data_IF_416880424667
#
_entry.id   IF_416880424667
#
_cell.length_a   1.000
_cell.length_b   1.000
_cell.length_c   1.000
_cell.angle_alpha   90.00
_cell.angle_beta   90.00
_cell.angle_gamma   90.00
#
_symmetry.space_group_name_H-M   'P 1'
#
loop_
_entity.id
_entity.type
_entity.pdbx_description
1 polymer ?
#
# COMPACT_ATOMS: atom_id res chain seq x y z
N UNK A 1 23.24 39.38 -0.29
CA UNK A 1 22.16 38.53 0.04
C UNK A 1 22.68 36.84 0.12
N UNK A 2 22.25 36.50 0.95
CA UNK A 2 22.40 34.79 0.77
C UNK A 2 21.82 34.23 0.23
N UNK A 3 22.04 33.44 -0.47
CA UNK A 3 21.23 32.85 -1.62
C UNK A 3 20.10 31.92 -0.55
N UNK A 4 18.73 31.46 -0.91
CA UNK A 4 17.99 31.01 -0.15
C UNK A 4 17.97 29.16 -0.29
N UNK A 5 18.30 29.21 -1.88
CA UNK A 5 17.81 28.14 -3.04
C UNK A 5 18.59 28.20 -3.94
N UNK A 6 19.02 27.00 -4.50
CA UNK A 6 19.45 26.52 -5.87
C UNK A 6 18.00 25.73 -6.84
N UNK A 7 18.46 26.09 -8.40
CA UNK A 7 17.82 25.58 -8.87
C UNK A 7 19.05 24.76 -9.80
N UNK A 8 17.71 23.59 -10.82
CA UNK A 8 19.13 23.33 -11.75
C UNK A 8 19.71 23.70 -13.12
N UNK A 9 18.63 24.81 -13.61
CA UNK A 9 18.73 25.85 -14.40
C UNK A 9 20.20 26.59 -14.25
N UNK A 10 20.86 26.65 -12.88
CA UNK A 10 22.25 27.30 -12.56
C UNK A 10 23.46 26.63 -12.65
N UNK A 11 22.86 25.46 -12.87
CA UNK A 11 23.84 24.00 -12.64
C UNK A 11 24.26 23.45 -14.51
N UNK A 12 24.87 23.00 -14.47
CA UNK A 12 25.39 21.96 -15.78
C UNK A 12 25.69 20.48 -15.67
N UNK A 13 24.99 19.96 -16.48
CA UNK A 13 25.19 18.61 -16.03
C UNK A 13 24.78 17.78 -18.03
N UNK A 14 25.22 16.45 -18.21
CA UNK A 14 24.76 16.05 -19.63
C UNK A 14 23.66 15.87 -19.64
N UNK A 15 22.57 15.98 -18.82
CA UNK A 15 21.46 15.36 -19.09
C UNK A 15 20.56 16.21 -17.57
N UNK A 16 19.59 16.24 -17.86
CA UNK A 16 18.23 17.28 -16.32
C UNK A 16 18.66 16.13 -15.61
N UNK A 17 18.69 14.84 -15.56
CA UNK A 17 18.76 14.21 -14.12
C UNK A 17 20.37 14.63 -13.36
N UNK A 18 21.25 15.22 -13.95
CA UNK A 18 22.62 15.52 -13.63
C UNK A 18 22.63 16.63 -13.03
N UNK A 19 21.85 17.65 -13.80
CA UNK A 19 21.53 18.94 -13.93
C UNK A 19 20.67 18.68 -12.52
N UNK A 20 20.15 18.30 -12.25
CA UNK A 20 19.01 18.37 -10.96
C UNK A 20 20.21 17.47 -9.51
N UNK A 21 20.76 16.52 -10.15
CA UNK A 21 21.68 16.72 -8.72
C UNK A 21 22.89 17.05 -8.70
N UNK A 22 23.24 18.55 -9.38
CA UNK A 22 24.63 19.02 -9.44
C UNK A 22 23.80 20.06 -8.66
N UNK A 23 22.43 20.29 -8.76
CA UNK A 23 22.00 21.14 -7.98
C UNK A 23 21.90 21.32 -6.53
N UNK A 24 21.52 19.67 -6.25
CA UNK A 24 21.10 19.36 -5.00
C UNK A 24 22.54 18.70 -4.35
N UNK A 25 23.38 18.52 -4.75
CA UNK A 25 25.13 18.43 -4.50
C UNK A 25 25.44 19.82 -3.96
N UNK A 26 25.21 21.40 -4.89
CA UNK A 26 25.43 22.55 -4.36
C UNK A 26 24.80 22.80 -3.82
N UNK A 27 23.67 22.90 -3.48
CA UNK A 27 22.69 22.76 -2.45
C UNK A 27 23.39 22.37 -0.66
N UNK A 28 23.54 21.15 -1.08
CA UNK A 28 24.82 20.59 -0.01
C UNK A 28 25.43 21.53 0.64
N UNK A 29 26.75 21.33 -0.38
CA UNK A 29 28.02 21.98 -0.61
C UNK A 29 28.18 23.48 0.09
N UNK A 30 26.71 24.20 -0.28
CA UNK A 30 26.35 25.96 0.35
C UNK A 30 26.11 25.66 1.59
N UNK A 31 25.31 24.74 1.90
CA UNK A 31 24.81 24.57 3.41
C UNK A 31 22.89 25.14 2.81
N UNK A 32 22.63 25.49 1.63
CA UNK A 32 21.10 25.91 1.25
C UNK A 32 20.38 25.10 1.69
N UNK A 33 20.68 23.70 1.34
CA UNK A 33 19.77 22.41 1.85
C UNK A 33 18.41 22.96 0.94
N UNK A 34 18.29 23.11 -0.03
CA UNK A 34 16.53 23.78 -0.77
C UNK A 34 17.14 23.77 -2.33
N UNK A 35 16.39 23.20 -3.15
CA UNK A 35 16.58 23.21 -4.44
C UNK A 35 15.03 23.30 -4.86
N UNK A 36 15.01 24.22 -6.21
CA UNK A 36 13.57 24.31 -6.65
C UNK A 36 14.05 23.72 -8.21
N UNK A 37 12.94 22.71 -8.22
CA UNK A 37 13.15 22.42 -9.68
C UNK A 37 11.51 23.36 -10.47
N UNK A 38 12.15 24.32 -11.28
CA UNK A 38 10.98 24.94 -12.13
C UNK A 38 9.99 24.57 -13.30
N UNK A 39 8.93 24.97 -13.67
CA UNK A 39 8.19 24.72 -14.91
C UNK A 39 9.04 24.34 -16.29
N UNK A 40 10.09 25.63 -16.34
CA UNK A 40 11.14 25.39 -17.20
C UNK A 40 12.08 25.44 -16.86
N UNK A 41 12.63 24.26 -17.57
CA UNK A 41 13.91 23.85 -18.57
C UNK A 41 14.65 24.74 -19.19
N UNK A 42 15.70 25.76 -18.45
CA UNK A 42 16.32 26.91 -19.64
C UNK A 42 17.21 26.19 -20.63
N UNK A 43 17.78 25.28 -20.56
CA UNK A 43 18.60 24.65 -21.50
C UNK A 43 18.19 23.68 -22.46
N UNK A 44 17.29 23.21 -22.28
CA UNK A 44 15.82 22.66 -23.70
C UNK A 44 14.94 23.85 -23.81
N UNK A 45 14.95 24.86 -23.39
CA UNK A 45 13.16 25.67 -23.33
C UNK A 45 12.28 24.89 -23.22
N UNK A 46 11.67 23.86 -22.43
CA UNK A 46 10.81 22.85 -22.43
C UNK A 46 10.44 23.18 -21.05
N UNK A 47 8.74 22.94 -21.05
CA UNK A 47 8.22 22.61 -19.44
C UNK A 47 8.09 21.44 -19.25
N UNK A 48 9.59 20.97 -19.50
CA UNK A 48 9.28 19.07 -19.12
C UNK A 48 10.87 19.05 -18.78
N UNK A 49 11.68 17.89 -17.92
CA UNK A 49 12.78 17.64 -17.07
C UNK A 49 12.46 16.35 -17.26
N UNK A 50 13.29 15.53 -18.09
CA UNK A 50 13.82 14.16 -18.40
C UNK A 50 14.87 13.68 -17.78
N UNK A 51 13.89 12.52 -17.28
CA UNK A 51 14.77 11.93 -15.98
C UNK A 51 15.32 10.23 -16.48
N UNK A 52 16.92 10.35 -16.28
CA UNK A 52 17.07 9.03 -16.79
C UNK A 52 18.04 8.67 -16.01
N UNK A 53 18.17 9.21 -14.75
CA UNK A 53 18.68 8.52 -13.68
C UNK A 53 17.97 9.34 -12.45
N UNK A 54 17.58 8.45 -11.41
CA UNK A 54 17.58 8.60 -10.32
C UNK A 54 18.06 9.63 -9.55
N UNK A 55 17.80 10.75 -8.89
CA UNK A 55 18.00 11.84 -7.97
C UNK A 55 18.31 11.52 -6.31
N UNK A 56 19.36 11.39 -6.21
CA UNK A 56 19.93 11.48 -4.80
C UNK A 56 19.97 12.44 -3.59
N UNK A 57 18.90 12.19 -2.78
CA UNK A 57 18.72 13.37 -1.61
C UNK A 57 19.55 13.29 -0.67
N UNK A 58 20.55 13.93 -0.11
CA UNK A 58 21.04 14.14 1.35
C UNK A 58 19.74 14.76 2.39
N UNK A 59 20.66 14.15 3.46
CA UNK A 59 19.77 14.67 4.89
C UNK A 59 19.96 16.02 4.68
N UNK A 60 18.67 16.93 5.38
CA UNK A 60 18.33 17.65 5.81
C UNK A 60 17.74 18.89 4.36
N UNK A 61 17.68 18.26 3.37
CA UNK A 61 17.63 18.79 2.00
C UNK A 61 15.71 18.48 1.44
N UNK A 62 15.58 20.18 1.14
CA UNK A 62 14.23 20.05 0.77
C UNK A 62 13.62 20.12 -1.16
N UNK A 63 13.29 19.56 -1.86
CA UNK A 63 12.85 19.35 -3.02
C UNK A 63 11.23 20.38 -3.25
N UNK A 64 11.52 20.88 -4.08
CA UNK A 64 10.50 21.88 -4.21
C UNK A 64 10.09 21.78 -5.92
N UNK A 65 9.25 20.97 -6.75
CA UNK A 65 8.69 20.80 -7.73
C UNK A 65 8.08 22.26 -8.05
N UNK A 66 7.94 23.05 -8.90
CA UNK A 66 7.44 24.06 -8.68
C UNK A 66 6.61 25.00 -9.93
N UNK A 67 5.42 24.12 -10.36
CA UNK A 67 4.63 23.81 -11.64
C UNK A 67 5.17 22.99 -12.39
N UNK A 68 6.23 21.63 -12.03
CA UNK A 68 6.76 21.04 -12.73
C UNK A 68 6.50 19.69 -13.06
N UNK A 69 6.82 19.65 -14.40
CA UNK A 69 6.61 17.98 -15.16
C UNK A 69 7.45 17.41 -15.50
N UNK A 70 7.57 16.22 -14.42
CA UNK A 70 9.15 15.15 -14.61
C UNK A 70 8.44 14.26 -15.06
N UNK A 71 9.46 13.69 -16.08
CA UNK A 71 8.83 12.58 -17.04
C UNK A 71 10.31 11.57 -16.88
N UNK A 72 10.10 10.00 -16.23
CA UNK A 72 10.97 9.36 -16.57
C UNK A 72 10.98 8.45 -18.22
N UNK A 73 12.70 8.75 -18.64
CA UNK A 73 13.14 8.67 -19.84
C UNK A 73 12.97 7.44 -20.26
N UNK A 74 12.64 7.09 -21.39
CA UNK A 74 11.76 5.50 -22.20
C UNK A 74 13.39 4.72 -21.93
N UNK A 75 12.85 3.29 -21.41
CA UNK A 75 14.56 2.29 -21.68
C UNK A 75 14.98 2.67 -20.18
N UNK A 76 14.91 3.12 -19.26
CA UNK A 76 15.57 3.46 -18.33
C UNK A 76 14.51 2.47 -17.09
N UNK A 77 15.12 1.87 -16.04
CA UNK A 77 14.82 1.09 -14.89
C UNK A 77 15.61 2.77 -13.92
N UNK A 78 14.52 2.91 -13.14
CA UNK A 78 14.36 3.94 -12.41
C UNK A 78 13.69 4.56 -11.24
N UNK A 79 13.73 5.08 -10.87
CA UNK A 79 12.39 6.83 -10.26
C UNK A 79 13.12 7.89 -10.23
N UNK A 80 12.11 9.26 -9.36
CA UNK A 80 12.56 10.29 -9.49
C UNK A 80 13.49 10.82 -8.35
N UNK A 81 12.86 10.65 -7.03
CA UNK A 81 14.24 10.33 -6.41
C UNK A 81 14.48 9.10 -5.28
N UNK A 82 15.43 9.07 -4.48
CA UNK A 82 15.52 8.34 -3.27
C UNK A 82 16.71 8.75 -2.29
N UNK A 83 16.77 8.53 -1.05
CA UNK A 83 18.12 8.85 -0.49
C UNK A 83 19.37 8.98 -0.89
N UNK A 84 20.50 9.00 -0.06
CA UNK A 84 21.81 9.12 -0.97
C UNK A 84 22.11 7.63 -0.22
N UNK A 85 21.94 7.35 0.61
CA UNK A 85 22.29 6.17 1.11
C UNK A 85 21.61 5.07 0.75
N UNK A 86 20.37 5.08 -0.20
CA UNK A 86 19.79 3.60 -0.74
C UNK A 86 20.61 2.57 -1.16
N UNK A 87 20.33 1.24 -0.92
CA UNK A 87 21.39 0.14 -1.37
C UNK A 87 22.72 0.26 -1.02
N UNK A 88 23.74 1.19 -0.23
CA UNK A 88 24.49 1.46 0.25
C UNK A 88 24.88 0.72 1.57
N UNK A 89 26.04 0.34 1.87
CA UNK A 89 26.18 -0.65 3.58
C UNK A 89 25.58 0.66 4.15
N UNK A 90 25.94 1.67 4.37
CA UNK A 90 25.50 2.73 5.12
C UNK A 90 23.77 2.79 6.01
N UNK A 91 23.77 2.49 4.51
CA UNK A 91 21.76 2.74 4.32
C UNK A 91 21.45 1.44 5.32
N UNK A 92 22.05 0.47 4.92
CA UNK A 92 21.62 -0.92 5.78
C UNK A 92 21.88 -0.83 7.64
N UNK A 93 21.57 0.20 7.98
CA UNK A 93 22.71 0.44 9.40
C UNK A 93 22.22 1.82 10.05
N UNK A 94 21.13 1.26 11.27
CA UNK A 94 20.99 2.53 11.85
C UNK A 94 21.50 3.68 12.19
N UNK A 95 23.11 3.91 12.78
CA UNK A 95 24.13 4.42 12.99
C UNK A 95 24.08 5.77 11.43
N UNK A 96 24.14 5.35 10.60
CA UNK A 96 23.92 5.91 9.61
C UNK A 96 22.24 6.62 8.85
N UNK A 97 21.22 6.63 9.88
CA UNK A 97 19.81 7.07 9.85
C UNK A 97 20.17 8.53 9.00
N UNK A 98 19.69 8.33 7.98
CA UNK A 98 19.09 9.74 7.17
C UNK A 98 18.09 10.60 7.55
N UNK A 99 18.08 11.86 7.90
CA UNK A 99 17.03 12.89 8.54
C UNK A 99 16.43 13.54 7.54
N UNK A 100 15.59 14.55 8.15
CA UNK A 100 14.52 15.36 7.01
C UNK A 100 14.68 15.50 5.46
N UNK A 101 14.57 14.75 4.75
CA UNK A 101 14.01 14.73 3.46
C UNK A 101 12.45 15.17 2.85
N UNK A 102 12.68 15.96 2.49
CA UNK A 102 10.85 16.98 1.46
C UNK A 102 11.13 16.78 0.67
N UNK A 103 10.05 16.51 -0.55
CA UNK A 103 9.61 16.79 -1.16
C UNK A 103 8.36 17.53 -1.69
N UNK A 104 8.26 18.36 -1.82
CA UNK A 104 7.29 19.35 -2.23
C UNK A 104 6.63 19.74 -3.51
N UNK A 105 5.16 19.43 -4.19
CA UNK A 105 4.80 20.38 -4.79
C UNK A 105 4.40 22.13 -4.99
N UNK A 106 4.76 22.76 -5.89
CA UNK A 106 3.57 24.16 -5.48
C UNK A 106 3.05 23.88 -7.17
N UNK A 107 1.66 24.29 -6.75
CA UNK A 107 0.79 23.98 -7.82
C UNK A 107 0.72 23.14 -8.50
N UNK A 108 1.16 22.46 -9.79
CA UNK A 108 0.75 21.68 -10.40
C UNK A 108 2.06 20.80 -10.92
N UNK A 109 2.69 19.74 -9.92
CA UNK A 109 3.82 19.24 -9.79
C UNK A 109 3.43 17.29 -10.34
N UNK A 110 3.99 17.35 -11.22
CA UNK A 110 3.72 15.60 -11.80
C UNK A 110 4.78 14.87 -11.95
N UNK A 111 4.92 13.76 -11.57
CA UNK A 111 5.87 12.83 -11.50
C UNK A 111 5.24 11.93 -12.37
N UNK A 112 5.77 11.91 -13.79
CA UNK A 112 4.70 10.72 -14.73
C UNK A 112 6.23 9.89 -15.19
N UNK A 113 5.58 8.25 -14.90
CA UNK A 113 6.51 6.99 -15.38
C UNK A 113 6.76 7.20 -16.98
N UNK A 114 6.00 8.30 -17.74
CA UNK A 114 6.22 7.76 -19.27
C UNK A 114 6.11 6.79 -19.98
N UNK A 115 6.28 6.38 -21.10
CA UNK A 115 5.78 5.16 -21.96
C UNK A 115 5.85 4.40 -20.87
N UNK A 116 4.74 3.19 -20.68
CA UNK A 116 5.42 1.82 -20.19
C UNK A 116 6.87 1.44 -21.24
N UNK A 117 7.64 1.19 -20.85
CA UNK A 117 9.02 0.03 -21.19
C UNK A 117 8.14 -1.38 -21.00
N UNK A 118 7.75 -1.79 -22.52
CA UNK A 118 7.49 -3.26 -22.37
C UNK A 118 8.11 -4.25 -20.99
N UNK A 119 8.47 -3.64 -19.99
CA UNK A 119 9.04 -4.30 -18.90
C UNK A 119 7.99 -4.39 -18.01
N UNK A 120 7.22 -5.41 -18.44
CA UNK A 120 6.14 -6.22 -17.42
C UNK A 120 7.10 -7.25 -16.71
N UNK A 121 6.42 -7.84 -15.64
CA UNK A 121 7.10 -8.43 -14.57
C UNK A 121 7.85 -9.59 -15.29
N UNK A 122 7.17 -10.62 -16.43
CA UNK A 122 8.12 -11.46 -17.68
C UNK A 122 9.01 -10.92 -18.30
N UNK A 123 9.28 -9.51 -18.43
CA UNK A 123 10.42 -9.08 -19.25
C UNK A 123 11.40 -8.69 -18.32
N UNK A 124 11.01 -8.17 -17.10
CA UNK A 124 11.79 -7.77 -15.91
C UNK A 124 12.86 -9.19 -15.72
N UNK A 125 12.14 -10.28 -15.23
CA UNK A 125 12.48 -11.34 -14.92
C UNK A 125 13.91 -12.31 -16.67
N UNK A 126 13.14 -12.06 -17.21
CA UNK A 126 14.39 -12.30 -18.57
C UNK A 126 15.59 -11.17 -18.52
N UNK A 127 15.28 -10.23 -18.68
CA UNK A 127 16.29 -8.89 -18.80
C UNK A 127 17.16 -8.69 -17.60
N UNK A 128 16.60 -9.61 -16.52
CA UNK A 128 17.57 -8.98 -15.18
C UNK A 128 17.76 -7.56 -14.75
N UNK A 129 16.80 -6.66 -15.23
CA UNK A 129 16.30 -5.51 -14.64
C UNK A 129 15.64 -5.19 -13.32
N UNK A 130 16.06 -4.89 -12.12
CA UNK A 130 15.75 -4.73 -11.04
C UNK A 130 14.06 -3.66 -11.15
N UNK A 131 13.22 -4.74 -11.17
CA UNK A 131 12.23 -3.88 -11.06
C UNK A 131 11.58 -2.57 -10.14
N UNK A 132 12.36 -3.11 -9.05
CA UNK A 132 11.96 -2.19 -7.94
C UNK A 132 12.78 -0.45 -7.52
N UNK A 133 13.65 -0.87 -8.58
CA UNK A 133 14.26 0.91 -9.29
C UNK A 133 13.44 2.03 -9.90
N UNK A 134 12.69 0.54 -10.29
CA UNK A 134 11.27 1.51 -10.79
C UNK A 134 10.13 2.36 -10.13
N UNK A 135 10.30 2.68 -8.83
CA UNK A 135 9.44 3.37 -7.80
C UNK A 135 9.88 4.53 -7.97
N UNK A 136 8.86 5.69 -8.32
CA UNK A 136 9.71 7.05 -8.45
C UNK A 136 9.87 7.90 -7.39
N UNK A 137 9.53 7.69 -5.66
CA UNK A 137 10.01 7.95 -4.79
C UNK A 137 10.06 6.68 -3.79
N UNK A 138 11.57 6.17 -3.62
CA UNK A 138 12.00 5.37 -2.66
C UNK A 138 12.52 6.06 -0.89
N UNK A 139 12.46 5.90 0.23
CA UNK A 139 13.10 6.13 1.05
C UNK A 139 13.70 4.59 1.85
N UNK A 140 14.49 4.84 2.50
CA UNK A 140 15.30 3.91 2.98
C UNK A 140 15.74 3.99 4.15
N UNK A 141 15.46 4.01 5.78
CA UNK A 141 16.12 4.02 7.09
C UNK A 141 16.02 5.70 6.59
N UNK A 142 14.69 6.50 6.56
CA UNK A 142 15.02 7.70 6.97
C UNK A 142 14.11 8.40 8.19
N UNK A 143 14.43 8.74 9.08
CA UNK A 143 13.83 9.72 10.12
C UNK A 143 13.55 11.35 9.82
N UNK A 144 12.29 11.55 9.87
CA UNK A 144 11.46 12.69 9.14
C UNK A 144 11.56 13.20 8.11
N UNK A 145 10.42 12.59 7.70
CA UNK A 145 10.19 13.12 5.47
C UNK A 145 9.04 13.59 5.65
N UNK A 146 8.66 14.46 4.51
CA UNK A 146 7.33 14.73 3.97
C UNK A 146 7.42 14.68 2.24
N UNK A 147 6.37 13.50 1.72
CA UNK A 147 5.85 13.95 0.18
C UNK A 147 4.60 14.82 0.27
N UNK A 148 4.66 15.64 -0.44
CA UNK A 148 3.33 16.64 -0.29
C UNK A 148 2.90 17.41 -1.47
N UNK A 149 1.69 17.46 -2.17
CA UNK A 149 1.07 18.00 -3.49
C UNK A 149 1.92 17.59 -4.77
N UNK A 150 1.74 16.08 -4.74
CA UNK A 150 2.54 15.68 -6.12
C UNK A 150 1.39 14.45 -6.59
N UNK A 151 1.24 15.18 -7.97
CA UNK A 151 0.93 14.05 -8.69
C UNK A 151 1.75 12.70 -9.38
N UNK A 152 1.21 11.84 -9.37
CA UNK A 152 1.99 10.73 -9.69
C UNK A 152 1.24 10.20 -10.96
N UNK A 153 1.68 9.96 -12.10
CA UNK A 153 0.82 9.24 -13.17
C UNK A 153 2.02 8.33 -13.56
N UNK A 154 1.03 7.14 -14.31
CA UNK A 154 1.64 5.93 -15.03
C UNK A 154 2.89 5.37 -14.21
N UNK A 155 2.88 5.35 -13.14
CA UNK A 155 4.34 4.69 -12.25
C UNK A 155 4.23 3.26 -12.94
N UNK A 156 5.77 3.17 -13.23
CA UNK A 156 6.48 1.29 -13.87
C UNK A 156 5.90 0.39 -12.43
N UNK A 157 6.36 0.79 -11.52
CA UNK A 157 6.05 -0.15 -10.42
C UNK A 157 5.22 0.77 -8.93
N UNK A 158 5.85 0.36 -7.80
CA UNK A 158 4.98 0.86 -6.97
C UNK A 158 5.61 2.51 -6.83
N UNK A 159 4.16 3.63 -6.56
CA UNK A 159 4.30 4.97 -6.52
C UNK A 159 5.16 5.49 -5.41
N UNK A 160 5.45 4.89 -4.41
CA UNK A 160 5.65 5.58 -3.10
C UNK A 160 6.40 4.16 -2.63
N UNK A 161 7.59 3.91 -1.89
CA UNK A 161 7.85 3.23 -1.19
C UNK A 161 8.77 3.45 0.18
N UNK A 162 8.62 3.28 1.56
CA UNK A 162 9.13 3.89 2.51
C UNK A 162 9.45 2.13 2.89
N UNK A 163 11.09 2.42 3.81
CA UNK A 163 11.45 0.95 4.02
C UNK A 163 12.17 1.31 5.50
N UNK A 164 11.87 1.34 6.74
CA UNK A 164 13.08 1.63 8.18
C UNK A 164 12.66 2.94 7.68
N UNK A 165 11.17 3.91 7.52
CA UNK A 165 10.85 5.01 7.62
C UNK A 165 10.43 5.46 8.83
N UNK A 166 10.48 6.18 9.73
CA UNK A 166 9.82 7.00 10.57
C UNK A 166 9.50 8.61 10.31
N UNK A 167 8.33 9.16 11.40
CA UNK A 167 7.69 10.61 11.47
C UNK A 167 8.03 10.55 10.12
N UNK A 168 6.62 10.75 9.62
CA UNK A 168 6.91 10.80 8.05
C UNK A 168 5.42 11.43 7.64
N UNK A 169 5.11 12.31 6.75
CA UNK A 169 4.19 13.09 5.86
C UNK A 169 3.72 12.90 4.51
N UNK A 170 2.96 11.89 4.34
CA UNK A 170 2.39 11.63 2.93
C UNK A 170 0.92 12.44 2.60
N UNK A 171 0.76 13.12 1.83
CA UNK A 171 -0.01 14.13 1.80
C UNK A 171 -0.67 14.64 0.95
N UNK A 172 -1.62 15.12 0.27
CA UNK A 172 -2.52 15.54 -1.49
C UNK A 172 -1.85 14.91 -2.00
N UNK A 173 -1.60 13.62 -2.18
CA UNK A 173 -1.09 13.15 -3.42
C UNK A 173 -2.09 12.34 -3.95
N UNK A 174 -2.12 12.20 -5.48
CA UNK A 174 -3.01 11.79 -6.53
C UNK A 174 -2.14 10.57 -7.62
N UNK A 175 -2.89 9.41 -7.72
CA UNK A 175 -2.41 8.71 -8.74
C UNK A 175 -3.18 8.24 -10.03
N UNK A 176 -2.44 8.35 -11.04
CA UNK A 176 -2.99 8.24 -12.53
C UNK A 176 -2.68 7.17 -12.95
N UNK A 177 -3.17 6.09 -13.34
CA UNK A 177 -2.65 4.89 -13.90
C UNK A 177 -3.73 4.54 -15.12
N UNK A 178 -3.28 4.22 -16.05
CA UNK A 178 -4.07 3.78 -17.61
C UNK A 178 -4.62 2.67 -17.28
N UNK A 179 -3.86 1.44 -17.28
CA UNK A 179 -3.84 0.13 -17.34
C UNK A 179 -3.86 -0.28 -15.81
N UNK A 180 -4.54 -1.40 -15.69
CA UNK A 180 -4.24 -2.62 -14.53
C UNK A 180 -2.92 -3.26 -14.62
N UNK A 181 -2.39 -2.98 -13.93
CA UNK A 181 -0.88 -3.69 -13.51
C UNK A 181 -0.64 -3.53 -12.49
N UNK A 182 -0.03 -5.55 -12.37
CA UNK A 182 0.28 -5.80 -11.16
C UNK A 182 1.36 -4.98 -10.39
N UNK A 183 1.47 -4.63 -9.25
CA UNK A 183 2.53 -3.94 -8.65
C UNK A 183 3.02 -2.73 -8.93
N UNK A 184 0.90 -1.78 -9.69
CA UNK A 184 1.26 -0.39 -9.86
C UNK A 184 0.76 0.24 -8.23
N UNK A 185 1.07 -0.52 -7.18
CA UNK A 185 0.71 0.43 -6.00
C UNK A 185 1.08 2.05 -5.86
N UNK A 186 0.38 2.76 -5.05
CA UNK A 186 0.21 3.70 -4.66
C UNK A 186 1.54 3.97 -3.57
N UNK A 187 1.02 3.72 -2.66
CA UNK A 187 2.29 3.87 -1.34
C UNK A 187 2.48 2.72 -0.85
N UNK A 188 3.33 2.62 -0.50
CA UNK A 188 4.16 1.51 0.45
C UNK A 188 4.96 1.47 1.46
N UNK A 189 4.41 1.55 2.49
CA UNK A 189 5.28 1.29 3.62
C UNK A 189 5.52 -0.07 3.96
N UNK A 190 6.66 -0.15 4.26
CA UNK A 190 7.58 -1.63 4.43
C UNK A 190 8.12 -1.56 5.63
N UNK A 191 8.54 -2.63 5.89
CA UNK A 191 9.19 -3.29 7.48
C UNK A 191 9.92 -2.03 8.20
N UNK A 192 8.97 -2.16 9.63
CA UNK A 192 10.07 -1.10 10.24
C UNK A 192 9.52 -0.04 10.14
N UNK A 193 8.68 0.57 9.49
CA UNK A 193 8.00 2.04 8.99
C UNK A 193 7.02 2.64 10.41
N UNK A 194 7.12 3.30 11.08
CA UNK A 194 6.27 4.01 12.10
C UNK A 194 6.30 5.15 12.32
N UNK A 195 5.11 5.79 12.90
CA UNK A 195 4.70 7.40 13.29
C UNK A 195 4.43 8.08 12.05
N UNK A 196 3.74 7.41 10.82
CA UNK A 196 3.43 8.46 9.23
C UNK A 196 2.27 8.38 9.48
N UNK A 197 1.66 9.53 9.12
CA UNK A 197 0.67 10.10 8.49
C UNK A 197 0.40 9.96 6.88
N UNK A 198 -0.74 9.55 6.72
CA UNK A 198 -1.08 9.64 5.12
C UNK A 198 -2.47 10.24 4.99
N UNK A 199 -2.54 11.43 4.64
CA UNK A 199 -3.39 11.73 4.21
C UNK A 199 -4.04 12.45 2.70
N UNK A 200 -4.96 12.79 2.65
CA UNK A 200 -5.41 13.24 1.31
C UNK A 200 -5.44 12.78 0.09
N UNK A 201 -5.60 11.24 0.34
CA UNK A 201 -5.24 10.07 -1.01
C UNK A 201 -5.99 10.15 -2.50
N UNK A 202 -6.10 10.50 -3.39
CA UNK A 202 -6.74 10.32 -4.34
C UNK A 202 -6.36 9.22 -5.78
N UNK A 203 -7.31 9.39 -6.37
CA UNK A 203 -7.23 8.24 -7.83
C UNK A 203 -6.76 7.15 -8.10
N UNK A 204 -6.50 6.42 -8.83
CA UNK A 204 -6.54 5.05 -9.32
C UNK A 204 -5.02 4.88 -9.22
N UNK A 205 -5.12 3.51 -8.76
CA UNK A 205 -3.84 2.35 -8.66
C UNK A 205 -3.97 1.33 -9.56
N UNK A 206 -2.80 0.35 -9.91
CA UNK A 206 -2.78 -0.38 -10.53
C UNK A 206 -3.13 -1.63 -9.74
N UNK A 207 -2.75 -1.83 -8.64
CA UNK A 207 -2.79 -2.50 -7.00
C UNK A 207 -2.98 -2.18 -6.22
N UNK A 208 -2.68 -2.58 -4.74
CA UNK A 208 -3.27 -1.68 -3.56
C UNK A 208 -2.83 -0.03 -3.80
N UNK A 209 -4.17 1.09 -3.01
CA UNK A 209 -3.49 2.16 -3.16
C UNK A 209 -2.64 2.70 -2.13
N UNK A 210 -2.68 1.86 -0.86
CA UNK A 210 -1.93 2.01 -0.37
C UNK A 210 -1.58 0.61 0.68
N UNK A 211 -0.40 0.28 0.86
CA UNK A 211 0.00 -0.91 1.38
C UNK A 211 0.39 -1.02 2.77
N UNK A 212 0.61 -1.91 3.53
CA UNK A 212 1.47 -1.63 4.86
C UNK A 212 2.05 -3.12 5.10
N UNK A 213 2.99 -3.17 4.40
CA UNK A 213 3.51 -4.90 4.67
C UNK A 213 4.56 -5.09 5.63
N UNK A 214 4.64 -5.72 6.93
CA UNK A 214 5.74 -6.00 7.94
C UNK A 214 5.57 -7.49 7.79
N UNK A 215 7.00 -7.98 7.17
CA UNK A 215 7.26 -8.90 6.96
C UNK A 215 8.62 -8.95 7.48
N UNK A 216 9.04 -9.99 8.09
CA UNK A 216 10.04 -10.54 8.60
C UNK A 216 10.64 -11.61 7.96
N UNK A 217 12.20 -11.84 7.53
CA UNK A 217 12.60 -12.41 6.85
C UNK A 217 13.51 -13.09 7.68
N UNK A 218 13.99 -14.50 7.59
CA UNK A 218 14.78 -15.39 8.67
C UNK A 218 16.20 -14.97 8.13
N UNK A 219 16.31 -14.75 7.04
CA UNK A 219 17.63 -14.84 6.00
C UNK A 219 17.93 -13.29 5.77
N UNK A 220 19.33 -12.91 6.33
CA UNK A 220 19.79 -11.57 6.20
C UNK A 220 20.14 -11.63 4.46
N UNK A 221 18.42 -10.57 3.78
CA UNK A 221 19.11 -10.65 2.66
C UNK A 221 19.76 -9.12 2.02
N UNK A 222 21.18 -9.15 1.59
CA UNK A 222 21.05 -8.15 1.04
C UNK A 222 20.55 -7.95 -0.38
N UNK A 223 19.80 -6.47 -0.79
CA UNK A 223 19.18 -5.92 -2.07
C UNK A 223 19.88 -6.75 -2.95
N UNK A 224 19.20 -7.58 -3.83
CA UNK A 224 19.01 -8.22 -4.99
C UNK A 224 19.92 -9.27 -4.16
N UNK A 225 20.16 -10.07 -3.55
CA UNK A 225 21.07 -11.43 -3.61
C UNK A 225 19.94 -12.81 -3.14
N UNK A 226 18.53 -12.18 -2.46
CA UNK A 226 17.58 -13.31 -2.57
C UNK A 226 16.24 -13.81 -3.45
N UNK A 227 16.58 -12.72 -4.54
CA UNK A 227 15.29 -13.05 -5.60
C UNK A 227 13.85 -12.75 -5.16
N UNK A 228 14.35 -12.41 -3.55
CA UNK A 228 12.60 -11.92 -2.85
C UNK A 228 12.83 -10.59 -2.47
N UNK A 229 12.16 -10.15 -3.58
CA UNK A 229 11.75 -8.33 -3.73
C UNK A 229 11.37 -7.85 -2.50
N UNK A 230 10.84 -8.25 -1.38
CA UNK A 230 10.12 -7.29 -0.33
C UNK A 230 10.76 -7.28 0.56
N UNK A 231 12.37 -7.40 1.08
CA UNK A 231 12.83 -7.39 2.25
C UNK A 231 13.93 -6.61 2.13
N UNK A 232 14.46 -5.50 2.75
CA UNK A 232 15.75 -5.10 2.66
C UNK A 232 15.66 -4.80 4.73
N UNK A 233 17.04 -5.21 4.79
CA UNK A 233 16.67 -5.28 6.52
C UNK A 233 17.87 -4.30 6.63
N UNK A 234 17.74 -3.72 7.31
CA UNK A 234 18.26 -2.48 8.44
C UNK A 234 18.68 -3.04 9.53
N UNK A 235 19.93 -3.09 9.78
CA UNK A 235 20.44 -3.98 10.74
C UNK A 235 20.12 -3.15 12.22
N UNK A 236 19.45 -3.85 12.96
CA UNK A 236 19.16 -2.61 14.74
C UNK A 236 17.75 -2.17 14.76
N UNK A 237 17.57 -2.17 13.70
CA UNK A 237 15.92 -2.24 13.43
C UNK A 237 14.71 -3.43 13.97
N UNK A 238 13.59 -3.09 14.26
CA UNK A 238 12.45 -4.04 14.31
C UNK A 238 11.96 -3.96 12.73
N UNK A 239 11.04 -4.90 12.99
CA UNK A 239 10.00 -4.98 11.26
C UNK A 239 8.85 -4.80 11.99
N UNK A 240 8.82 -4.22 12.93
CA UNK A 240 7.00 -3.82 13.18
C UNK A 240 6.81 -2.71 12.50
N UNK A 241 5.43 -2.64 12.26
CA UNK A 241 4.83 -1.51 11.35
C UNK A 241 3.69 -0.70 12.73
N UNK A 242 3.88 0.40 13.26
CA UNK A 242 3.05 0.89 14.05
C UNK A 242 3.04 2.27 13.86
N UNK A 243 2.06 3.27 14.74
CA UNK A 243 1.64 4.17 15.01
C UNK A 243 1.32 5.02 13.73
N UNK A 244 0.13 4.51 12.66
CA UNK A 244 0.50 4.60 11.29
C UNK A 244 -1.17 5.41 11.18
N UNK A 245 -1.54 6.69 10.80
CA UNK A 245 -2.70 7.55 10.32
C UNK A 245 -3.09 7.19 8.83
N UNK A 246 -3.93 6.86 8.36
CA UNK A 246 -4.50 7.03 6.99
C UNK A 246 -5.76 7.50 7.26
N UNK A 247 -5.71 8.78 6.52
CA UNK A 247 -7.16 9.13 6.35
C UNK A 247 -7.39 10.27 5.17
N UNK A 248 -8.80 10.27 4.98
CA UNK A 248 -9.24 10.77 3.32
C UNK A 248 -8.92 10.53 2.39
N UNK A 249 -8.94 9.14 2.16
CA UNK A 249 -8.73 8.79 0.87
C UNK A 249 -9.81 8.32 -0.24
N UNK A 250 -10.00 8.71 -0.89
CA UNK A 250 -10.32 8.78 -2.40
C UNK A 250 -10.04 7.98 -3.02
N UNK A 251 -10.34 7.06 -2.83
CA UNK A 251 -9.51 5.82 -4.40
C UNK A 251 -10.74 4.88 -5.46
N UNK A 252 -9.78 4.75 -6.65
CA UNK A 252 -10.27 3.25 -6.86
C UNK A 252 -9.12 2.29 -7.45
N UNK A 253 -9.00 1.45 -6.60
CA UNK A 253 -7.84 0.86 -6.67
C UNK A 253 -8.79 -0.32 -7.85
N UNK A 254 -8.21 -1.53 -8.87
CA UNK A 254 -8.40 -1.72 -10.07
C UNK A 254 -9.39 -3.27 -9.85
N UNK A 255 -8.33 -3.60 -8.31
CA UNK A 255 -8.94 -5.11 -8.35
C UNK A 255 -8.48 -5.40 -6.62
N UNK A 256 -7.66 -4.52 -6.05
CA UNK A 256 -7.47 -4.57 -5.01
C UNK A 256 -7.55 -3.62 -3.98
N UNK A 257 -7.71 -3.59 -2.59
CA UNK A 257 -8.13 -2.97 -1.62
C UNK A 257 -7.47 -1.42 -1.70
N UNK A 258 -8.19 -0.30 -1.21
CA UNK A 258 -7.90 0.81 -0.94
C UNK A 258 -6.54 0.93 0.67
N UNK A 259 -6.72 0.19 1.19
CA UNK A 259 -5.82 0.26 2.26
C UNK A 259 -5.61 -1.68 2.45
N UNK A 260 -4.29 -2.21 2.20
CA UNK A 260 -3.62 -3.10 2.65
C UNK A 260 -3.00 -3.44 3.65
N UNK A 261 -3.25 -4.33 4.67
CA UNK A 261 -2.38 -4.18 6.02
C UNK A 261 -2.08 -6.14 6.43
N UNK A 262 -0.42 -6.25 5.88
CA UNK A 262 0.00 -7.60 5.88
C UNK A 262 1.30 -7.83 6.49
N UNK A 263 1.61 -8.75 7.46
CA UNK A 263 2.65 -9.04 8.27
C UNK A 263 2.90 -10.66 8.09
N UNK A 264 3.87 -11.07 8.60
CA UNK A 264 4.46 -12.26 8.57
C UNK A 264 5.44 -12.54 9.64
N UNK A 265 5.78 -13.71 9.68
CA UNK A 265 7.15 -14.31 10.56
C UNK A 265 7.14 -13.69 11.83
N UNK A 266 6.19 -13.15 12.48
CA UNK A 266 6.38 -12.96 13.69
C UNK A 266 6.24 -11.33 14.28
N UNK A 267 6.82 -10.61 12.91
CA UNK A 267 6.17 -8.73 12.49
C UNK A 267 5.18 -8.56 12.87
N UNK A 268 5.18 -7.38 13.88
CA UNK A 268 3.80 -6.84 14.25
C UNK A 268 3.54 -6.23 13.63
N UNK A 269 2.20 -5.78 13.42
CA UNK A 269 1.25 -4.63 12.74
C UNK A 269 -0.17 -3.99 13.96
N UNK A 270 0.52 -2.74 14.47
CA UNK A 270 -0.63 -2.14 15.56
C UNK A 270 -0.46 -0.86 15.76
N UNK A 271 -1.75 -0.36 16.30
CA UNK A 271 -2.19 1.11 16.67
C UNK A 271 -2.14 1.68 15.04
N UNK A 272 -2.79 0.71 14.46
CA UNK A 272 -3.54 2.06 13.05
C UNK A 272 -4.51 2.26 12.83
N UNK A 273 -4.65 3.71 12.66
CA UNK A 273 -5.82 4.04 12.43
C UNK A 273 -6.36 4.76 11.29
N UNK A 274 -7.43 4.07 10.65
CA UNK A 274 -7.98 4.42 9.03
C UNK A 274 -9.02 4.85 9.36
N UNK A 275 -9.19 5.90 8.83
CA UNK A 275 -10.52 6.79 8.66
C UNK A 275 -10.84 7.52 7.39
N UNK A 276 -12.39 7.93 6.91
CA UNK A 276 -12.94 8.50 5.90
C UNK A 276 -12.28 7.73 4.23
N UNK A 277 -13.17 6.71 4.36
CA UNK A 277 -12.06 5.92 3.04
C UNK A 277 -13.60 6.50 2.02
N UNK A 278 -13.18 6.51 0.80
CA UNK A 278 -14.63 6.75 -0.20
C UNK A 278 -14.25 5.86 -1.65
N UNK A 279 -15.32 4.75 -2.00
CA UNK A 279 -14.66 4.31 -3.20
C UNK A 279 -15.06 5.00 -4.27
N UNK A 280 -14.26 5.31 -5.23
CA UNK A 280 -14.68 6.17 -6.28
C UNK A 280 -15.07 4.94 -7.73
N UNK A 281 -15.76 5.33 -8.39
CA UNK A 281 -16.12 4.76 -9.62
C UNK A 281 -14.76 4.57 -10.39
N UNK A 282 -14.48 2.88 -10.95
CA UNK A 282 -13.33 3.39 -11.52
C UNK A 282 -13.07 3.68 -12.92
N UNK A 283 -12.07 4.73 -13.30
CA UNK A 283 -11.53 5.25 -14.00
C UNK A 283 -11.45 4.24 -15.57
N UNK A 284 -11.22 3.03 -15.77
CA UNK A 284 -11.21 2.17 -16.18
C UNK A 284 -11.90 0.58 -15.77
N UNK A 285 -12.00 0.09 -17.01
CA UNK A 285 -12.68 -1.54 -16.48
C UNK A 285 -11.64 -1.99 -16.16
N UNK A 286 -12.24 -3.30 -15.12
CA UNK A 286 -11.18 -4.00 -14.82
C UNK A 286 -11.55 -5.35 -15.64
N UNK A 287 -10.33 -6.32 -16.11
CA UNK A 287 -10.15 -7.04 -17.03
C UNK A 287 -11.38 -8.27 -16.69
N UNK A 288 -11.73 -8.51 -18.33
CA UNK A 288 -12.93 -9.60 -17.99
C UNK A 288 -12.46 -11.00 -16.66
N UNK A 289 -12.98 -10.95 -16.19
CA UNK A 289 -13.32 -12.12 -14.93
C UNK A 289 -12.50 -11.63 -13.90
N UNK A 290 -12.06 -10.27 -13.37
CA UNK A 290 -11.74 -9.99 -11.93
C UNK A 290 -12.28 -9.08 -11.62
N UNK A 291 -13.42 -8.73 -11.80
CA UNK A 291 -14.75 -7.95 -11.47
C UNK A 291 -14.81 -7.84 -10.08
N UNK A 292 -14.38 -8.70 -9.09
CA UNK A 292 -15.07 -8.98 -7.38
C UNK A 292 -13.75 -8.06 -6.83
N UNK A 293 -14.36 -6.70 -6.49
CA UNK A 293 -13.38 -6.04 -5.84
C UNK A 293 -14.03 -6.38 -3.91
N UNK A 294 -12.96 -6.88 -3.74
CA UNK A 294 -13.11 -7.68 -2.44
C UNK A 294 -13.25 -6.67 -0.99
N UNK A 295 -12.51 -5.83 -1.02
CA UNK A 295 -12.52 -5.10 0.84
C UNK A 295 -12.39 -3.43 0.08
N UNK A 296 -12.78 -2.59 0.93
CA UNK A 296 -11.78 -1.36 1.17
C UNK A 296 -10.57 -1.52 1.85
N UNK A 297 -10.29 -2.02 3.07
CA UNK A 297 -9.88 -2.27 3.61
C UNK A 297 -9.25 -4.10 3.69
N UNK A 298 -8.13 -4.34 3.77
CA UNK A 298 -7.77 -5.93 3.91
C UNK A 298 -6.67 -6.23 5.01
N UNK A 299 -7.02 -6.64 5.84
CA UNK A 299 -6.16 -7.23 6.75
C UNK A 299 -5.87 -8.70 7.05
N UNK A 300 -4.10 -9.03 6.93
CA UNK A 300 -3.68 -10.18 6.37
C UNK A 300 -3.58 -10.54 5.59
N UNK A 301 -2.64 -10.90 4.68
CA UNK A 301 -2.65 -11.44 3.46
C UNK A 301 -1.92 -13.15 3.36
N UNK A 302 -2.49 -14.03 4.11
CA UNK A 302 -1.88 -15.02 4.60
C UNK A 302 -1.93 -16.04 3.21
N UNK A 303 -2.36 -15.53 2.13
CA UNK A 303 -2.54 -15.97 0.81
C UNK A 303 -1.30 -15.90 -0.42
N UNK A 304 -0.93 -14.73 0.01
CA UNK A 304 0.37 -14.28 -0.61
C UNK A 304 1.48 -14.82 -0.36
N UNK A 305 1.95 -14.50 0.93
CA UNK A 305 3.30 -15.27 1.54
C UNK A 305 3.14 -16.38 2.24
N UNK A 306 3.76 -17.41 1.64
CA UNK A 306 3.71 -18.85 2.45
C UNK A 306 4.66 -19.06 3.36
N UNK A 307 5.06 -18.14 4.20
CA UNK A 307 6.09 -18.15 4.78
C UNK A 307 5.80 -18.29 6.25
N UNK A 308 4.75 -17.87 7.24
CA UNK A 308 4.33 -18.20 8.15
C UNK A 308 2.91 -17.97 8.59
N UNK A 309 2.35 -18.70 9.98
CA UNK A 309 1.08 -18.78 10.06
C UNK A 309 0.81 -16.98 11.38
N UNK A 310 0.15 -16.27 10.66
CA UNK A 310 0.47 -15.35 11.99
C UNK A 310 -0.55 -15.81 13.24
N UNK A 311 0.30 -15.35 14.35
CA UNK A 311 -0.51 -15.43 15.90
C UNK A 311 -1.25 -14.50 16.62
N UNK A 312 -1.93 -14.81 17.55
CA UNK A 312 -3.00 -13.75 18.49
C UNK A 312 -1.69 -12.69 18.64
N UNK A 313 -2.44 -11.51 18.49
CA UNK A 313 -1.28 -10.20 18.51
C UNK A 313 -0.49 -9.98 17.23
N UNK A 314 -0.12 -10.31 16.91
CA UNK A 314 0.98 -10.15 15.69
C UNK A 314 0.04 -8.75 14.99
N UNK A 315 -1.27 -8.81 14.70
CA UNK A 315 -1.98 -7.49 14.61
C UNK A 315 -2.92 -7.13 15.22
N UNK A 316 -3.25 -5.98 15.98
CA UNK A 316 -3.99 -5.74 17.14
C UNK A 316 -4.02 -4.25 17.39
N UNK A 317 -5.17 -3.58 17.76
CA UNK A 317 -5.05 -2.30 17.70
C UNK A 317 -5.58 -1.70 16.64
N UNK A 318 -6.60 -2.03 15.51
CA UNK A 318 -6.51 -1.24 14.80
C UNK A 318 -7.86 -0.71 15.10
N UNK A 319 -7.82 0.20 14.26
CA UNK A 319 -9.17 1.27 14.31
C UNK A 319 -9.54 1.88 13.13
N UNK A 320 -11.18 1.95 12.26
CA UNK A 320 -11.35 1.75 11.21
C UNK A 320 -12.77 2.21 11.22
N UNK A 321 -12.63 4.18 10.79
CA UNK A 321 -13.54 4.44 11.23
C UNK A 321 -14.48 5.43 9.50
N UNK A 322 -15.34 5.95 9.74
CA UNK A 322 -15.88 6.69 8.62
C UNK A 322 -15.95 5.74 7.01
N UNK A 323 -16.17 4.62 6.61
CA UNK A 323 -16.10 3.86 5.32
C UNK A 323 -17.17 4.41 4.38
N UNK A 324 -17.40 4.92 3.31
CA UNK A 324 -18.56 4.80 1.72
C UNK A 324 -18.33 3.96 1.03
N UNK A 325 -18.95 2.62 0.88
CA UNK A 325 -18.45 1.77 -0.17
C UNK A 325 -19.80 1.45 -0.86
N UNK A 326 -19.72 1.89 -2.35
CA UNK A 326 -20.83 1.14 -3.19
C UNK A 326 -20.57 0.67 -4.22
N UNK A 327 -19.30 0.26 -4.48
CA UNK A 327 -17.77 -0.49 -5.54
C UNK A 327 -17.78 -1.29 -5.00
N UNK A 328 -17.53 -1.36 -4.14
CA UNK A 328 -16.75 -2.70 -3.33
C UNK A 328 -17.80 -3.54 -2.65
N UNK A 329 -17.27 -4.55 -2.39
CA UNK A 329 -18.21 -5.99 -1.63
C UNK A 329 -17.99 -5.86 -0.29
N UNK A 330 -17.00 -5.79 0.50
CA UNK A 330 -17.20 -5.16 2.02
C UNK A 330 -16.35 -3.69 2.21
N UNK A 331 -16.83 -3.68 3.96
CA UNK A 331 -16.03 -2.66 3.83
C UNK A 331 -14.95 -2.59 4.65
N UNK A 332 -14.68 -4.24 5.18
CA UNK A 332 -13.12 -5.04 6.00
C UNK A 332 -13.57 -6.23 5.32
N UNK A 333 -12.42 -6.56 4.64
CA UNK A 333 -11.95 -7.82 4.99
C UNK A 333 -10.94 -8.15 5.82
N UNK A 334 -11.24 -9.67 6.27
CA UNK A 334 -10.06 -10.52 7.26
C UNK A 334 -9.59 -11.48 6.38
N UNK A 335 -8.37 -11.63 6.31
CA UNK A 335 -7.50 -12.79 5.79
C UNK A 335 -6.74 -13.35 6.68
N UNK A 336 -6.31 -12.38 7.87
CA UNK A 336 -5.31 -13.28 8.35
C UNK A 336 -6.03 -12.79 10.38
N UNK A 337 -5.08 -13.39 11.15
CA UNK A 337 -5.70 -13.18 12.66
C UNK A 337 -5.08 -11.50 13.19
N UNK A 338 -6.65 -11.36 14.17
CA UNK A 338 -6.42 -9.58 14.36
C UNK A 338 -7.33 -9.85 15.97
N UNK A 339 -6.56 -8.69 16.76
CA UNK A 339 -7.15 -9.04 17.82
C UNK A 339 -7.96 -7.22 17.83
N UNK A 340 -8.37 -7.16 19.34
CA UNK A 340 -8.55 -5.48 19.38
C UNK A 340 -8.89 -5.06 18.56
N UNK A 341 -9.92 -4.82 17.24
CA UNK A 341 -10.06 -4.29 16.17
C UNK A 341 -11.35 -3.67 16.49
N UNK A 342 -11.39 -2.24 16.17
CA UNK A 342 -12.87 -1.04 16.60
C UNK A 342 -12.86 -1.13 15.09
N UNK A 343 -14.40 -1.35 14.55
CA UNK A 343 -14.62 -0.67 12.74
C UNK A 343 -15.78 -0.08 13.04
N UNK A 344 -16.09 0.87 12.52
CA UNK A 344 -17.20 2.22 12.95
C UNK A 344 -17.84 3.04 12.02
N UNK A 345 -18.74 3.23 11.80
CA UNK A 345 -19.95 4.05 11.29
C UNK A 345 -19.41 3.80 9.52
N UNK A 346 -20.01 2.61 9.20
CA UNK A 346 -20.07 2.12 7.41
C UNK A 346 -21.22 2.40 6.97
N UNK A 347 -20.88 2.70 5.57
CA UNK A 347 -22.36 3.22 5.32
C UNK A 347 -21.87 2.20 3.91
N UNK A 348 -22.41 1.07 3.43
CA UNK A 348 -22.82 0.28 2.49
C UNK A 348 -23.80 0.53 1.66
N UNK A 349 -23.66 0.64 0.29
CA UNK A 349 -25.09 0.29 -0.86
C UNK A 349 -24.77 0.23 -2.05
N UNK A 350 -25.95 0.06 -2.80
CA UNK A 350 -25.46 -0.67 -4.38
C UNK A 350 -25.19 -2.34 -4.06
N UNK A 351 -23.81 -1.94 -4.62
CA UNK A 351 -23.01 -3.62 -4.93
C UNK A 351 -22.39 -3.87 -3.59
N UNK A 352 -22.80 -3.53 -2.64
CA UNK A 352 -22.04 -3.80 -0.94
C UNK A 352 -23.09 -4.73 -0.25
N UNK A 353 -22.42 -5.64 -0.41
CA UNK A 353 -22.86 -7.30 0.10
C UNK A 353 -22.30 -7.63 1.64
N UNK A 354 -21.38 -7.00 2.35
CA UNK A 354 -21.30 -7.29 3.98
C UNK A 354 -20.21 -5.72 4.37
N UNK A 355 -20.67 -5.51 5.95
CA UNK A 355 -19.63 -5.07 6.70
C UNK A 355 -18.47 -5.55 6.53
N UNK A 356 -18.21 -6.82 7.23
CA UNK A 356 -16.90 -7.19 7.10
C UNK A 356 -17.13 -8.93 6.37
N UNK A 357 -16.06 -9.35 5.93
CA UNK A 357 -15.88 -10.72 5.04
C UNK A 357 -14.65 -11.02 5.98
N UNK A 358 -14.68 -12.26 6.50
CA UNK A 358 -13.81 -12.87 7.01
C UNK A 358 -12.87 -14.67 6.03
N UNK A 359 -11.98 -14.53 5.75
CA UNK A 359 -11.98 -15.48 4.79
C UNK A 359 -10.35 -16.50 5.36
N UNK A 360 -10.64 -17.44 6.14
CA UNK A 360 -9.39 -18.33 6.17
C UNK A 360 -8.88 -19.20 4.98
N UNK A 361 -8.02 -19.68 4.68
CA UNK A 361 -7.32 -20.36 3.34
C UNK A 361 -6.50 -21.25 3.48
N UNK A 362 -6.38 -22.08 2.59
CA UNK A 362 -5.92 -23.40 1.97
C UNK A 362 -4.99 -23.59 1.28
N UNK A 363 -3.70 -23.79 1.20
CA UNK A 363 -2.86 -23.48 0.03
C UNK A 363 -2.02 -24.84 0.27
N UNK A 364 -2.65 -25.76 -0.83
CA UNK A 364 -1.57 -27.09 -0.03
C UNK A 364 -2.33 -27.70 0.55
N UNK A 365 -0.86 -28.13 1.66
CA UNK A 365 -1.10 -28.72 2.81
C UNK A 365 -0.93 -28.17 4.09
N UNK A 366 -1.14 -26.62 3.41
CA UNK A 366 -0.76 -25.97 4.22
C UNK A 366 -2.47 -24.79 4.97
N UNK A 367 -2.47 -25.11 5.86
CA UNK A 367 -3.52 -24.51 6.15
C UNK A 367 -3.63 -22.61 6.94
N UNK A 368 -4.22 -21.83 6.84
CA UNK A 368 -4.07 -20.75 6.91
C UNK A 368 -5.49 -20.01 7.50
N UNK A 369 -4.99 -20.35 8.78
CA UNK A 369 -6.55 -19.77 9.69
C UNK A 369 -6.45 -18.90 10.22
N UNK A 370 -8.00 -18.10 10.30
CA UNK A 370 -8.14 -16.20 10.44
C UNK A 370 -8.72 -16.49 12.59
N UNK A 371 -8.10 -16.09 13.17
CA UNK A 371 -8.51 -16.19 14.92
C UNK A 371 -8.92 -14.71 14.76
N UNK A 372 -9.73 -14.84 15.43
CA UNK A 372 -10.75 -12.84 15.74
C UNK A 372 -10.92 -13.09 17.35
N UNK A 373 -10.27 -12.22 18.15
CA UNK A 373 -10.84 -11.77 18.91
C UNK A 373 -11.13 -10.48 19.77
N UNK A 374 -11.91 -10.00 20.00
CA UNK A 374 -12.05 -8.76 21.01
C UNK A 374 -12.70 -7.51 19.76
N UNK A 375 -13.32 -7.86 18.78
CA UNK A 375 -13.85 -7.02 17.73
C UNK A 375 -15.68 -6.11 18.12
N UNK A 376 -15.38 -4.96 17.77
CA UNK A 376 -16.65 -4.38 17.42
C UNK A 376 -16.55 -3.73 15.96
N UNK A 377 -18.05 -4.10 15.86
CA UNK A 377 -18.29 -3.26 14.67
C UNK A 377 -20.04 -2.40 15.18
N UNK A 378 -19.54 -1.16 14.71
CA UNK A 378 -20.49 0.16 15.67
C UNK A 378 -20.59 0.97 14.27
N UNK A 379 -22.50 1.09 14.32
CA UNK A 379 -22.83 1.80 13.43
C UNK A 379 -22.81 1.65 11.91
N UNK A 380 -23.72 0.62 11.68
CA UNK A 380 -23.08 0.30 10.12
C UNK A 380 -25.03 0.44 9.56
N UNK A 381 -24.41 1.31 8.76
CA UNK A 381 -26.01 1.30 7.65
C UNK A 381 -25.45 0.99 6.32
N UNK A 382 -26.55 -0.25 6.02
CA UNK A 382 -26.20 -1.09 4.63
C UNK A 382 -28.21 -1.39 4.01
N UNK A 383 -27.81 -0.56 2.63
CA UNK A 383 -28.68 -0.20 1.80
C UNK A 383 -27.97 -1.69 0.89
N UNK A 384 -28.14 -2.64 0.31
CA UNK A 384 -27.68 -3.70 -0.22
C UNK A 384 -28.75 -4.21 -1.28
N UNK A 385 -28.32 -4.10 -2.88
CA UNK A 385 -28.86 -4.66 -4.09
C UNK A 385 -28.40 -5.95 -4.49
N UNK A 386 -27.60 -6.28 -3.64
CA UNK A 386 -26.83 -7.79 -3.81
C UNK A 386 -28.01 -9.09 -2.89
N UNK A 387 -28.25 -10.32 -3.57
CA UNK A 387 -28.84 -10.98 -3.20
C UNK A 387 -28.95 -12.01 -1.92
N UNK A 388 -27.39 -11.86 -1.90
CA UNK A 388 -26.61 -12.70 -1.01
C UNK A 388 -26.08 -11.59 0.41
N UNK A 389 -26.42 -10.53 0.65
CA UNK A 389 -25.70 -9.24 2.13
C UNK A 389 -26.11 -10.11 2.84
N UNK A 390 -25.07 -10.03 3.97
CA UNK A 390 -25.18 -10.34 5.06
C UNK A 390 -24.36 -8.86 5.85
N UNK A 391 -24.20 -9.08 7.60
CA UNK A 391 -23.23 -7.96 8.09
C UNK A 391 -22.38 -8.58 8.01
N UNK A 392 -22.18 -9.50 8.72
CA UNK A 392 -20.68 -10.66 8.71
C UNK A 392 -20.60 -12.05 7.62
N UNK A 393 -19.77 -12.13 6.36
CA UNK A 393 -19.85 -12.40 5.38
C UNK A 393 -18.49 -13.48 5.91
N UNK A 394 -18.59 -14.56 6.34
CA UNK A 394 -17.32 -16.17 6.66
C UNK A 394 -17.72 -17.28 5.65
N UNK A 395 -17.81 -17.10 4.64
CA UNK A 395 -17.89 -17.97 3.46
C UNK A 395 -17.18 -19.26 3.52
N UNK A 396 -15.71 -18.83 4.10
CA UNK A 396 -14.61 -20.16 4.05
C UNK A 396 -13.93 -20.09 5.30
N UNK A 397 -13.71 -20.60 6.04
CA UNK A 397 -12.84 -20.84 6.99
C UNK A 397 -12.61 -22.71 7.32
N UNK A 398 -10.87 -22.78 7.97
CA UNK A 398 -10.35 -23.87 8.19
C UNK A 398 -10.86 -24.32 9.13
N UNK A 399 -10.73 -25.92 9.72
CA UNK A 399 -10.68 -26.52 10.93
C UNK A 399 -9.45 -25.51 11.74
N UNK A 400 -10.65 -25.21 13.13
CA UNK A 400 -9.76 -25.16 14.37
C UNK A 400 -9.87 -22.92 14.27
N UNK A 401 -10.39 -22.73 13.35
CA UNK A 401 -10.47 -21.37 13.38
C UNK A 401 -11.84 -20.99 14.49
N UNK A 402 -11.46 -19.43 14.67
CA UNK A 402 -12.36 -19.07 15.95
C UNK A 402 -12.80 -17.50 15.72
N UNK A 403 -13.62 -17.14 16.25
CA UNK A 403 -14.04 -15.56 16.44
C UNK A 403 -14.59 -15.66 18.09
N UNK A 404 -13.91 -15.11 18.50
CA UNK A 404 -14.15 -14.74 20.11
C UNK A 404 -14.55 -13.20 20.40
N UNK A 405 -15.58 -12.61 21.36
CA UNK A 405 -16.02 -11.50 21.64
C UNK A 405 -16.21 -10.49 20.02
N UNK A 406 -17.44 -10.94 19.31
CA UNK A 406 -17.21 -10.29 18.35
C UNK A 406 -18.91 -9.50 18.49
N UNK A 407 -18.75 -8.63 18.84
CA UNK A 407 -19.73 -6.95 18.81
C UNK A 407 -20.38 -6.26 17.81
N UNK A 408 -21.55 -6.38 17.36
CA UNK A 408 -21.92 -5.73 16.49
C UNK A 408 -23.33 -4.40 17.02
N UNK A 409 -22.89 -3.15 16.95
CA UNK A 409 -23.71 -2.62 17.56
C UNK A 409 -24.10 -1.54 16.33
N UNK A 410 -25.76 -0.69 16.75
CA UNK A 410 -26.43 0.15 16.09
C UNK A 410 -26.26 0.12 14.79
N UNK A 411 -27.16 -1.21 14.61
CA UNK A 411 -26.98 -1.66 12.89
C UNK A 411 -28.29 -0.76 12.14
N UNK A 412 -28.45 -0.61 10.79
CA UNK A 412 -29.85 0.20 10.42
C UNK A 412 -29.39 -0.48 8.71
N UNK A 413 -30.05 -1.87 9.14
CA UNK A 413 -29.87 -2.49 7.54
C UNK A 413 -31.43 -2.92 6.77
N UNK A 414 -31.39 -2.36 5.65
CA UNK A 414 -32.27 -2.56 4.70
C UNK A 414 -31.84 -3.25 3.71
N UNK A 415 -32.62 -4.70 3.22
CA UNK A 415 -32.60 -6.04 2.27
C UNK A 415 -31.06 -6.27 2.42
N UNK A 416 -30.92 -6.66 3.73
CA UNK A 416 -29.87 -7.48 4.09
C UNK A 416 -30.38 -8.56 4.43
N UNK A 417 -29.85 -9.83 4.23
CA UNK A 417 -30.87 -11.18 4.22
C UNK A 417 -30.29 -11.77 5.35
N UNK A 418 -29.15 -11.92 5.68
CA UNK A 418 -28.62 -11.99 6.84
C UNK A 418 -28.13 -11.01 8.16
N UNK A 419 -27.72 -11.43 9.24
CA UNK A 419 -26.52 -11.13 10.68
C UNK A 419 -25.55 -11.60 9.84
N UNK A 420 -25.42 -12.63 10.06
CA UNK A 420 -24.23 -13.49 9.31
C UNK A 420 -24.36 -14.62 8.79
N UNK A 421 -23.25 -15.24 7.54
CA UNK A 421 -23.30 -16.50 7.21
C UNK A 421 -21.92 -16.96 7.64
N UNK A 422 -21.76 -18.20 8.67
CA UNK A 422 -20.64 -18.78 9.46
C UNK A 422 -20.24 -19.84 8.50
N UNK A 423 -19.12 -20.54 8.08
CA UNK A 423 -18.51 -21.54 7.89
C UNK A 423 -18.84 -22.98 9.05
N UNK A 424 -18.97 -24.01 8.83
CA UNK A 424 -19.20 -25.03 9.76
C UNK A 424 -17.86 -25.36 10.18
N UNK A 425 -16.95 -25.15 9.57
CA UNK A 425 -15.71 -25.68 10.27
C UNK A 425 -15.12 -24.41 11.25
N UNK A 426 -15.98 -23.30 11.43
CA UNK A 426 -15.49 -22.38 12.22
C UNK A 426 -15.77 -22.86 14.02
N UNK A 427 -15.25 -23.45 14.47
CA UNK A 427 -15.09 -23.98 16.16
C UNK A 427 -15.86 -23.17 16.92
N UNK A 428 -15.53 -21.57 16.87
CA UNK A 428 -16.27 -20.94 18.18
C UNK A 428 -16.26 -19.73 17.21
N UNK A 429 -18.68 -19.44 17.53
CA UNK A 429 -18.28 -18.21 16.83
C UNK A 429 -19.21 -17.57 17.95
N UNK A 430 -18.62 -16.15 18.57
CA UNK A 430 -19.65 -15.87 19.97
C UNK A 430 -19.59 -14.27 19.02
N UNK A 431 -20.71 -14.21 19.29
CA UNK A 431 -21.48 -13.23 18.50
C UNK A 431 -22.42 -12.52 19.44
N UNK A 432 -22.62 -10.92 19.58
CA UNK A 432 -23.27 -10.19 20.14
C UNK A 432 -24.01 -9.33 19.37
N UNK A 433 -25.45 -9.09 19.38
CA UNK A 433 -25.79 -7.70 18.80
C UNK A 433 -26.65 -6.96 19.89
N UNK A 434 -26.04 -5.73 19.46
CA UNK A 434 -27.27 -4.73 19.99
C UNK A 434 -27.40 -3.17 19.44
N UNK A 435 -29.28 -2.65 19.52
CA UNK A 435 -29.70 -1.94 18.86
C UNK A 435 -29.66 -2.17 17.04
N UNK A 436 -30.80 -3.16 16.86
CA UNK A 436 -30.13 -3.84 15.40
C UNK A 436 -31.96 -3.37 14.71
N UNK A 437 -31.98 -2.38 14.12
CA UNK A 437 -32.97 -1.91 12.76
C UNK A 437 -32.81 -2.75 11.65
N UNK A 438 -33.93 -3.16 11.12
CA UNK A 438 -34.15 -3.79 9.95
C UNK A 438 -35.61 -3.39 9.50
N UNK A 439 -35.31 -3.40 7.80
CA UNK A 439 -35.82 -3.08 7.01
C UNK A 439 -35.71 -4.19 5.91
N UNK A 440 -36.94 -4.95 5.85
CA UNK A 440 -36.99 -6.07 4.32
C UNK A 440 -35.48 -6.69 4.64
N UNK A 441 -35.14 -7.22 5.95
CA UNK A 441 -34.14 -7.57 6.19
C UNK A 441 -34.56 -8.89 7.22
N UNK A 442 -32.89 -9.77 7.55
CA UNK A 442 -32.72 -10.74 8.38
C UNK A 442 -31.85 -10.55 9.70
N UNK A 443 -32.19 -10.73 11.19
CA UNK A 443 -31.24 -11.58 11.77
C UNK A 443 -30.54 -12.51 11.93
N UNK A 444 -30.98 -13.69 10.96
CA UNK A 444 -30.43 -14.67 10.99
C UNK A 444 -29.13 -14.69 11.05
N UNK A 445 -28.98 -16.17 11.60
CA UNK A 445 -27.34 -16.68 11.43
C UNK A 445 -27.45 -17.46 10.52
N UNK A 446 -27.29 -17.56 9.32
CA UNK A 446 -26.71 -19.22 8.32
C UNK A 446 -25.16 -19.55 8.56
N UNK A 447 -25.61 -20.90 8.95
CA UNK A 447 -24.35 -22.15 8.80
C UNK A 447 -24.41 -22.84 7.68
N UNK A 448 -22.88 -22.57 6.64
CA UNK A 448 -22.75 -22.98 5.77
C UNK A 448 -21.50 -24.08 5.23
N UNK A 449 -21.55 -24.91 4.67
CA UNK A 449 -20.15 -25.80 4.34
C UNK A 449 -20.23 -25.18 2.82
N UNK A 450 -20.04 -24.36 2.11
CA UNK A 450 -20.05 -24.36 0.93
C UNK A 450 -18.38 -24.01 0.77
N UNK A 451 -17.87 -24.90 0.10
CA UNK A 451 -16.41 -24.94 -0.87
C UNK A 451 -16.70 -23.41 -1.46
N UNK A 452 -16.19 -22.57 -1.34
CA UNK A 452 -15.89 -21.33 -2.45
C UNK A 452 -14.48 -21.97 -2.43
N UNK A 453 -14.32 -22.11 -4.37
CA UNK A 453 -13.08 -22.24 -5.13
C UNK A 453 -13.06 -21.05 -5.01
N UNK A 454 -12.23 -19.78 -4.28
CA UNK A 454 -11.31 -19.50 -5.22
C UNK A 454 -10.56 -19.35 -6.18
N UNK A 455 -11.50 -19.17 -7.06
CA UNK A 455 -10.67 -19.06 -8.61
C UNK A 455 -9.42 -18.22 -8.68
N UNK A 456 -8.58 -18.38 -8.22
CA UNK A 456 -6.78 -17.91 -8.46
C UNK A 456 -6.30 -18.47 -9.95
N UNK A 457 -6.32 -16.84 -10.46
CA UNK A 457 -6.00 -16.56 -11.75
C UNK A 457 -4.10 -17.80 -11.34
N UNK A 458 -4.08 -18.54 -11.75
CA UNK A 458 -3.19 -20.04 -11.75
C UNK A 458 -1.90 -19.17 -11.74
N UNK A 459 -1.09 -19.16 -11.26
CA UNK A 459 0.29 -18.21 -11.17
C UNK A 459 1.26 -19.18 -11.18
N UNK A 460 1.00 -19.90 -12.77
CA UNK A 460 2.46 -20.26 -13.41
C UNK A 460 3.54 -19.35 -13.09
N UNK A 461 3.84 -18.92 -12.09
CA UNK A 461 5.34 -18.47 -11.55
C UNK A 461 6.26 -19.80 -12.15
N UNK A 462 6.98 -19.31 -13.29
CA UNK A 462 7.86 -20.43 -13.60
C UNK A 462 9.18 -20.79 -12.12
N UNK A 463 9.69 -22.18 -12.04
CA UNK A 463 9.95 -22.03 -10.91
C UNK A 463 11.22 -21.34 -11.17
N UNK A 464 11.96 -20.38 -10.06
CA UNK A 464 12.95 -19.64 -9.87
C UNK A 464 14.03 -20.25 -10.36
N UNK A 465 15.12 -20.19 -10.96
CA UNK A 465 16.16 -20.16 -11.30
C UNK A 465 16.28 -18.85 -10.93
N UNK A 466 17.72 -18.99 -9.96
CA UNK A 466 18.76 -18.27 -9.37
C UNK A 466 19.62 -18.41 -10.16
N UNK A 467 19.66 -17.38 -11.33
CA UNK A 467 20.94 -17.14 -12.36
C UNK A 467 21.30 -15.86 -12.66
N UNK A 468 21.79 -15.26 -11.77
CA UNK A 468 22.55 -13.88 -11.81
C UNK A 468 23.87 -13.86 -10.98
N UNK A 469 24.92 -14.00 -11.75
CA UNK A 469 26.27 -13.82 -11.50
C UNK A 469 26.56 -12.46 -11.35
N UNK A 470 27.27 -12.33 -10.42
CA UNK A 470 27.47 -10.68 -9.66
C UNK A 470 28.57 -10.63 -10.67
N UNK A 471 28.63 -9.80 -11.51
CA UNK A 471 30.06 -9.31 -11.92
C UNK A 471 29.83 -7.33 -12.43
N UNK A 472 28.86 -7.24 -12.35
CA UNK A 472 28.28 -5.83 -13.45
C UNK A 472 27.30 -5.13 -12.74
N UNK A 473 27.55 -4.57 -11.79
CA UNK A 473 26.87 -3.41 -10.86
C UNK A 473 27.98 -2.47 -10.28
#
# INVERSE_FOLDING_TARGET
>A
MTKQFITPNETVGATDSESIQNAVNLAKETGVNKVIIPRINEKSGKALWLIDKTIRLPSDMTVILDNCFMQMADDVAGGFFCNETLFTEEGYSLDYRMKNINIKGIGEAILDGGRPTEVNEETQWNLGIPVRLNTPIFFMNVEGFSVENIKIHHQRYWGMRFEFCSRGVIRDISFKVIRDRRNQDGIDLRNGCHHITIENISGQSGDDLIALSAIDTEQPTKFGESGNEYSVIVKGHDWDIHDITIRNIYGSPVTHPLVALRNHNGAKMYNIHIENLHDCPMLFPAHEGERERYAMVHIGDNIYYRISRQKMGDTHDITIKDIYYRNTRSAVLVGGTVKNMQVSNLHGGGYASSAMTVIGDKWGDDVYGVDMENILVDGVYLNSDMPDASVIDMPYMQEGNTVKKLFLKNLFLENVKRMAIVHEKCETFDLKCDNVNLTNSSDKVEWTDREITIKRAERNLPPFKSTTKRDDI
#
